data_IF_173958588486
#
_entry.id   IF_173958588486
#
_cell.length_a   1.000
_cell.length_b   1.000
_cell.length_c   1.000
_cell.angle_alpha   90.00
_cell.angle_beta   90.00
_cell.angle_gamma   90.00
#
_symmetry.space_group_name_H-M   'P 1'
#
loop_
_entity.id
_entity.type
_entity.pdbx_description
1 polymer ?
#
# COMPACT_ATOMS: atom_id res chain seq x y z
N UNK A 1 33.83 35.00 -42.49
CA UNK A 1 33.87 36.58 -43.28
C UNK A 1 34.93 36.35 -44.62
N UNK A 2 34.72 35.95 -44.98
CA UNK A 2 35.30 35.89 -46.73
C UNK A 2 35.02 36.47 -47.73
N UNK A 3 34.97 37.81 -48.39
CA UNK A 3 34.87 37.90 -49.49
C UNK A 3 35.73 39.52 -49.72
N UNK A 4 36.43 40.00 -50.94
CA UNK A 4 36.83 39.59 -52.19
C UNK A 4 38.19 39.43 -52.57
N UNK A 5 38.48 38.47 -53.29
CA UNK A 5 39.78 38.18 -53.94
C UNK A 5 39.44 39.43 -55.85
N UNK A 6 38.31 39.90 -55.77
CA UNK A 6 37.88 41.42 -56.99
C UNK A 6 38.89 42.57 -56.81
N UNK A 7 39.29 42.93 -55.32
CA UNK A 7 39.75 44.22 -55.73
C UNK A 7 40.97 43.94 -56.04
N UNK A 8 41.83 42.98 -56.54
CA UNK A 8 43.00 42.82 -57.57
C UNK A 8 43.19 42.76 -58.89
N UNK A 9 42.05 42.80 -59.41
CA UNK A 9 41.84 42.40 -61.01
C UNK A 9 41.49 44.49 -61.46
N UNK A 10 40.73 45.21 -60.61
CA UNK A 10 40.68 46.77 -60.83
C UNK A 10 42.04 47.13 -60.97
N UNK A 11 42.89 47.07 -60.19
CA UNK A 11 44.57 47.52 -60.54
C UNK A 11 45.36 47.47 -61.61
N UNK A 12 44.94 46.19 -62.51
CA UNK A 12 45.53 45.78 -63.99
C UNK A 12 45.36 46.83 -64.83
N UNK A 13 44.01 47.21 -65.41
CA UNK A 13 43.57 47.56 -66.28
C UNK A 13 44.04 49.47 -66.90
N UNK A 14 44.26 50.12 -65.42
CA UNK A 14 44.31 51.68 -65.83
C UNK A 14 45.61 51.89 -65.85
N UNK A 15 46.72 51.04 -66.69
CA UNK A 15 48.25 51.22 -66.64
C UNK A 15 48.51 51.12 -68.43
N UNK A 16 47.39 51.48 -69.11
CA UNK A 16 47.95 51.28 -70.90
C UNK A 16 47.79 52.66 -71.44
N UNK A 17 47.24 54.01 -70.68
CA UNK A 17 47.33 54.91 -71.51
C UNK A 17 48.10 55.89 -70.97
N UNK A 18 49.35 55.80 -70.30
CA UNK A 18 50.73 56.50 -70.27
C UNK A 18 52.05 56.15 -70.93
N UNK A 19 52.23 56.00 -72.06
CA UNK A 19 53.82 55.99 -72.19
C UNK A 19 53.85 56.20 -74.17
N UNK A 20 53.85 56.89 -74.58
CA UNK A 20 54.54 56.95 -75.53
C UNK A 20 54.25 58.93 -75.78
N UNK A 21 55.37 59.89 -75.69
CA UNK A 21 55.36 61.15 -75.88
C UNK A 21 56.84 61.58 -75.48
N UNK A 22 57.39 62.18 -76.10
CA UNK A 22 58.69 63.02 -76.53
C UNK A 22 60.27 62.26 -77.12
N UNK A 23 60.45 62.90 -78.31
CA UNK A 23 61.37 64.16 -78.68
C UNK A 23 61.49 64.13 -80.09
N UNK A 24 61.74 64.94 -80.88
CA UNK A 24 61.39 66.77 -80.65
C UNK A 24 62.66 67.63 -82.26
N UNK A 25 61.66 68.53 -82.79
CA UNK A 25 62.42 69.76 -82.94
C UNK A 25 63.32 69.44 -84.65
N UNK A 26 62.80 70.35 -85.68
CA UNK A 26 63.10 71.41 -86.39
C UNK A 26 62.12 71.84 -87.42
N UNK A 27 61.42 73.11 -87.37
CA UNK A 27 61.60 74.59 -87.41
C UNK A 27 61.60 74.57 -89.26
N UNK A 28 61.07 75.67 -89.39
CA UNK A 28 61.52 76.20 -90.35
C UNK A 28 59.85 76.82 -91.35
N UNK A 29 59.49 78.45 -90.38
CA UNK A 29 58.21 79.61 -91.08
C UNK A 29 58.00 79.46 -92.34
N UNK A 30 57.09 80.25 -93.19
CA UNK A 30 56.66 81.60 -93.81
C UNK A 30 56.88 81.65 -95.45
N UNK A 31 55.46 81.91 -95.21
CA UNK A 31 55.57 83.08 -96.23
C UNK A 31 55.65 82.59 -97.87
N UNK A 32 54.14 82.93 -98.60
CA UNK A 32 53.76 83.87 -99.88
C UNK A 32 54.77 84.46 -100.53
N UNK A 33 54.50 84.31 -101.97
CA UNK A 33 54.51 85.70 -102.88
C UNK A 33 55.60 84.51 -104.43
N UNK A 34 54.86 84.32 -105.58
CA UNK A 34 55.17 84.95 -106.70
C UNK A 34 56.91 84.59 -107.42
N UNK A 35 57.34 84.42 -108.19
CA UNK A 35 57.57 85.01 -109.25
C UNK A 35 58.21 83.63 -110.37
N UNK A 36 57.32 83.51 -111.77
CA UNK A 36 57.37 83.44 -112.78
C UNK A 36 59.02 83.43 -113.69
N UNK A 37 59.28 81.82 -114.28
CA UNK A 37 60.22 81.40 -114.73
C UNK A 37 59.63 81.27 -115.79
N UNK A 38 59.37 81.88 -116.84
CA UNK A 38 58.61 81.56 -118.28
C UNK A 38 60.02 81.07 -119.36
N UNK A 39 59.59 80.04 -120.09
CA UNK A 39 59.82 79.86 -121.38
C UNK A 39 59.12 78.90 -122.25
N UNK A 40 58.43 79.07 -123.29
CA UNK A 40 57.86 78.78 -124.22
C UNK A 40 57.33 77.37 -124.56
N UNK A 41 56.09 77.07 -124.89
CA UNK A 41 55.74 76.20 -126.28
C UNK A 41 55.30 74.87 -126.29
N UNK A 42 54.03 75.02 -125.96
CA UNK A 42 52.91 73.93 -126.28
C UNK A 42 53.06 72.45 -125.90
N UNK A 43 52.12 72.21 -124.72
CA UNK A 43 51.75 70.67 -124.43
C UNK A 43 50.30 70.51 -123.68
N UNK A 44 49.55 71.51 -124.20
CA UNK A 44 47.97 71.48 -123.89
C UNK A 44 47.64 70.00 -124.08
N UNK A 45 48.04 69.00 -124.33
CA UNK A 45 47.65 67.11 -124.69
C UNK A 45 48.39 66.94 -122.80
N UNK A 46 49.12 66.85 -122.40
CA UNK A 46 49.68 66.34 -121.23
C UNK A 46 48.57 66.43 -120.02
N UNK A 47 48.55 67.88 -119.70
CA UNK A 47 47.50 68.09 -118.60
C UNK A 47 46.40 67.84 -118.83
N UNK A 48 46.08 67.72 -119.91
CA UNK A 48 44.62 67.08 -120.18
C UNK A 48 44.57 65.95 -119.80
N UNK A 49 45.53 65.03 -120.33
CA UNK A 49 45.36 63.53 -119.64
C UNK A 49 45.58 63.16 -118.54
N UNK A 50 45.93 63.96 -117.46
CA UNK A 50 46.89 63.89 -116.06
C UNK A 50 45.17 64.54 -115.64
N UNK A 51 44.77 64.76 -116.38
CA UNK A 51 42.96 65.82 -115.60
C UNK A 51 42.15 64.80 -115.90
N UNK A 52 41.93 64.24 -116.69
CA UNK A 52 41.13 62.85 -117.31
C UNK A 52 41.36 62.17 -116.31
N UNK A 53 42.52 61.51 -115.86
CA UNK A 53 43.07 60.53 -114.81
C UNK A 53 42.85 60.65 -113.48
N UNK A 54 42.71 62.25 -113.54
CA UNK A 54 42.38 63.16 -111.72
C UNK A 54 40.78 62.54 -111.82
N UNK A 55 39.99 63.37 -112.81
CA UNK A 55 38.73 62.98 -112.93
C UNK A 55 38.18 60.98 -113.12
N UNK A 56 38.78 60.42 -113.83
CA UNK A 56 38.41 58.89 -113.33
C UNK A 56 38.71 58.65 -112.06
N UNK A 57 39.52 58.64 -111.78
CA UNK A 57 40.19 58.28 -110.31
C UNK A 57 38.85 59.42 -108.96
N UNK A 58 38.65 60.39 -109.18
CA UNK A 58 37.62 61.14 -108.48
C UNK A 58 36.83 60.23 -108.79
N UNK A 59 36.02 60.12 -110.38
CA UNK A 59 34.69 59.11 -110.06
C UNK A 59 34.82 57.89 -108.97
N UNK A 60 35.88 56.88 -109.82
CA UNK A 60 35.99 55.67 -108.69
C UNK A 60 35.93 55.94 -107.21
N UNK A 61 36.58 57.10 -106.82
CA UNK A 61 37.02 57.08 -105.35
C UNK A 61 35.11 57.55 -104.63
N UNK A 62 34.19 58.60 -105.72
CA UNK A 62 33.42 58.79 -105.73
C UNK A 62 31.98 57.70 -105.69
N UNK A 63 32.19 56.43 -106.80
CA UNK A 63 31.97 55.39 -106.15
C UNK A 63 32.02 54.88 -105.25
N UNK A 64 33.35 54.79 -104.96
CA UNK A 64 33.65 53.86 -103.53
C UNK A 64 32.92 54.48 -102.38
N UNK A 65 33.10 55.72 -102.47
CA UNK A 65 32.21 56.49 -101.29
C UNK A 65 31.46 55.87 -101.09
N UNK A 66 30.20 55.92 -102.41
CA UNK A 66 28.67 56.18 -102.23
C UNK A 66 28.51 54.82 -101.89
N UNK A 67 29.29 53.32 -102.46
CA UNK A 67 28.97 52.34 -101.81
C UNK A 67 29.72 51.87 -100.43
N UNK A 68 30.58 52.89 -99.77
CA UNK A 68 30.68 52.60 -98.21
C UNK A 68 29.72 53.41 -97.51
N UNK A 69 28.72 54.67 -98.07
CA UNK A 69 28.33 55.11 -97.49
C UNK A 69 26.80 54.53 -97.22
N UNK A 70 26.55 53.89 -98.34
CA UNK A 70 25.44 52.68 -98.25
C UNK A 70 25.77 51.27 -97.59
N UNK A 71 27.25 50.87 -97.43
CA UNK A 71 27.56 49.56 -96.58
C UNK A 71 27.39 50.33 -95.19
N UNK A 72 27.92 50.91 -94.58
CA UNK A 72 27.64 51.92 -93.49
C UNK A 72 26.44 52.42 -93.02
N UNK A 73 25.29 52.52 -94.17
CA UNK A 73 23.51 52.65 -93.35
C UNK A 73 23.34 50.80 -93.32
N UNK A 74 23.17 50.43 -94.04
CA UNK A 74 23.19 49.09 -93.85
C UNK A 74 23.44 48.45 -93.13
N UNK A 75 24.61 48.22 -92.30
CA UNK A 75 25.59 48.15 -90.79
C UNK A 75 24.75 48.72 -89.90
N UNK A 76 24.24 50.10 -90.12
CA UNK A 76 23.80 51.40 -88.91
C UNK A 76 22.45 50.85 -88.79
N UNK A 77 21.41 50.57 -90.08
CA UNK A 77 20.13 49.43 -89.61
C UNK A 77 20.25 48.20 -88.53
N UNK A 78 20.98 47.62 -89.02
CA UNK A 78 21.19 46.33 -88.46
C UNK A 78 22.08 46.26 -86.79
N UNK A 79 22.48 47.61 -86.41
CA UNK A 79 22.99 48.09 -85.14
C UNK A 79 21.68 48.61 -84.81
N UNK A 80 21.00 49.07 -85.12
CA UNK A 80 19.71 49.58 -84.53
C UNK A 80 18.26 48.88 -84.00
N UNK A 81 18.51 47.41 -85.11
CA UNK A 81 17.94 46.02 -84.69
C UNK A 81 18.35 44.93 -83.95
N UNK A 82 19.21 45.52 -83.72
CA UNK A 82 20.46 44.41 -82.49
C UNK A 82 20.11 45.44 -81.17
N UNK A 83 20.09 46.85 -80.85
CA UNK A 83 20.04 47.73 -79.76
C UNK A 83 18.68 47.27 -79.43
N UNK A 84 17.73 47.63 -80.15
CA UNK A 84 16.06 47.44 -80.27
C UNK A 84 15.78 45.76 -79.40
N UNK A 85 16.36 44.42 -79.60
CA UNK A 85 16.56 43.69 -79.05
C UNK A 85 17.21 43.31 -77.96
N UNK A 86 18.37 43.93 -77.55
CA UNK A 86 19.19 43.75 -76.42
C UNK A 86 18.27 44.91 -75.48
N UNK A 87 17.65 45.86 -75.74
CA UNK A 87 16.53 46.55 -74.44
C UNK A 87 15.71 45.57 -73.94
N UNK A 88 15.06 45.19 -75.16
CA UNK A 88 13.51 43.76 -75.25
C UNK A 88 14.39 43.29 -73.91
N UNK A 89 15.79 42.35 -74.70
CA UNK A 89 16.29 41.54 -73.87
C UNK A 89 16.18 42.22 -72.25
N UNK A 90 17.07 43.17 -72.29
CA UNK A 90 17.46 44.14 -70.76
C UNK A 90 16.15 43.94 -69.97
N UNK A 91 14.88 44.91 -70.49
CA UNK A 91 13.71 44.71 -69.75
C UNK A 91 13.51 43.03 -69.65
N UNK A 92 13.10 42.31 -70.30
CA UNK A 92 12.82 40.86 -69.80
C UNK A 92 13.58 40.63 -68.57
N UNK A 93 15.38 40.49 -68.48
CA UNK A 93 15.87 40.20 -67.72
C UNK A 93 15.57 40.83 -66.35
N UNK A 94 15.47 42.32 -66.38
CA UNK A 94 14.64 43.15 -65.26
C UNK A 94 13.64 42.63 -64.22
N UNK A 95 12.79 42.87 -65.59
CA UNK A 95 11.15 41.52 -65.10
C UNK A 95 11.42 40.13 -64.98
N UNK A 96 12.32 38.81 -64.76
CA UNK A 96 12.55 38.06 -64.41
C UNK A 96 12.96 38.01 -62.73
N UNK A 97 14.16 38.84 -63.00
CA UNK A 97 15.00 39.27 -61.56
C UNK A 97 13.78 39.62 -60.94
N UNK A 98 12.66 40.58 -61.10
CA UNK A 98 11.63 40.87 -60.04
C UNK A 98 11.14 39.88 -59.48
N UNK A 99 10.97 38.52 -60.58
CA UNK A 99 10.00 37.75 -60.41
C UNK A 99 10.33 36.80 -59.64
N UNK A 100 12.10 36.24 -59.74
CA UNK A 100 12.70 35.35 -58.92
C UNK A 100 12.70 36.10 -57.59
N UNK A 101 12.93 37.67 -57.26
CA UNK A 101 12.91 38.39 -56.01
C UNK A 101 11.74 38.06 -55.58
N UNK A 102 10.27 38.36 -55.93
CA UNK A 102 9.29 38.09 -55.83
C UNK A 102 9.22 36.48 -54.81
N UNK A 103 9.00 35.37 -56.11
CA UNK A 103 8.85 34.17 -55.68
C UNK A 103 10.01 33.95 -54.74
N UNK A 104 11.23 34.06 -54.47
CA UNK A 104 11.72 33.56 -53.14
C UNK A 104 11.20 34.27 -51.83
N UNK A 105 11.01 35.80 -51.75
CA UNK A 105 10.27 36.39 -50.90
C UNK A 105 8.86 35.27 -50.41
N UNK A 106 8.04 35.13 -51.31
CA UNK A 106 6.90 34.49 -50.96
C UNK A 106 6.81 32.74 -49.93
N UNK A 107 8.27 32.05 -51.02
CA UNK A 107 8.75 30.92 -50.68
C UNK A 107 9.57 30.60 -49.51
N UNK A 108 9.94 32.04 -48.84
CA UNK A 108 10.67 31.82 -47.54
C UNK A 108 9.40 32.43 -46.81
N UNK A 109 8.90 33.48 -46.93
CA UNK A 109 7.80 33.58 -46.08
C UNK A 109 6.69 32.71 -45.86
N UNK A 110 6.10 31.54 -46.67
CA UNK A 110 5.51 30.40 -46.89
C UNK A 110 6.04 29.08 -45.61
N UNK A 111 7.44 28.76 -46.18
CA UNK A 111 8.22 28.67 -45.43
C UNK A 111 8.43 28.62 -43.82
N UNK A 112 8.54 29.97 -43.48
CA UNK A 112 8.91 30.57 -42.16
C UNK A 112 7.29 30.37 -41.67
N UNK A 113 6.62 30.55 -42.16
CA UNK A 113 5.02 30.16 -41.79
C UNK A 113 4.71 28.95 -41.25
N UNK A 114 4.92 28.08 -42.29
CA UNK A 114 4.37 26.52 -42.51
C UNK A 114 5.49 26.16 -41.03
N UNK A 115 6.62 26.68 -40.62
CA UNK A 115 7.85 26.22 -39.81
C UNK A 115 7.11 26.91 -38.80
N UNK A 116 6.43 28.21 -37.86
CA UNK A 116 6.14 28.55 -37.16
C UNK A 116 5.24 27.98 -36.47
N UNK A 117 4.27 27.34 -37.73
CA UNK A 117 2.74 26.48 -37.33
C UNK A 117 3.16 24.90 -36.74
N UNK A 118 4.47 24.53 -37.06
CA UNK A 118 4.84 23.23 -37.21
C UNK A 118 5.45 22.90 -35.93
N UNK A 119 6.30 24.40 -35.29
CA UNK A 119 7.04 24.49 -33.98
C UNK A 119 5.79 24.50 -32.78
N UNK A 120 5.03 25.50 -33.01
CA UNK A 120 3.82 25.27 -32.18
C UNK A 120 3.08 24.36 -31.80
N UNK A 121 2.66 23.73 -32.97
CA UNK A 121 2.27 22.18 -32.60
C UNK A 121 3.20 21.46 -31.68
N UNK A 122 4.34 21.20 -32.64
CA UNK A 122 5.32 20.60 -31.34
C UNK A 122 5.13 21.19 -30.06
N UNK A 123 5.62 22.26 -29.94
CA UNK A 123 5.58 22.84 -28.49
C UNK A 123 4.42 22.05 -27.49
N UNK A 124 2.94 22.24 -28.15
CA UNK A 124 2.09 22.26 -27.58
C UNK A 124 1.48 20.38 -27.72
N UNK A 125 2.00 19.62 -28.62
CA UNK A 125 2.32 18.63 -28.28
C UNK A 125 3.40 18.01 -27.01
N UNK A 126 4.45 18.63 -27.37
CA UNK A 126 5.68 18.53 -25.96
C UNK A 126 4.97 18.39 -24.42
N UNK A 127 4.03 19.31 -24.40
CA UNK A 127 3.53 19.62 -22.93
C UNK A 127 1.98 18.76 -22.61
N UNK A 128 1.51 18.32 -23.89
CA UNK A 128 0.85 16.89 -23.54
C UNK A 128 1.12 15.72 -23.48
N UNK A 129 2.76 15.59 -24.05
CA UNK A 129 3.60 14.24 -23.54
C UNK A 129 4.17 14.64 -21.95
N UNK A 130 4.52 16.00 -21.73
CA UNK A 130 5.19 16.38 -20.05
C UNK A 130 3.82 15.99 -18.91
N UNK A 131 2.52 16.70 -19.84
CA UNK A 131 1.45 16.33 -18.76
C UNK A 131 0.87 14.84 -18.64
N UNK A 132 0.78 14.09 -19.33
CA UNK A 132 1.04 12.15 -19.16
C UNK A 132 1.90 11.43 -19.03
N UNK A 133 2.98 11.56 -19.08
CA UNK A 133 4.17 11.70 -18.18
C UNK A 133 3.92 11.59 -16.67
N UNK A 134 3.51 12.93 -16.06
CA UNK A 134 3.56 13.19 -14.87
C UNK A 134 2.12 11.90 -14.65
N UNK A 135 0.91 12.36 -14.91
CA UNK A 135 -0.11 11.51 -14.49
C UNK A 135 0.02 10.01 -14.58
N UNK A 136 0.89 9.43 -15.57
CA UNK A 136 1.57 8.05 -15.81
C UNK A 136 2.47 8.07 -14.47
N UNK A 137 3.29 8.89 -14.16
CA UNK A 137 3.91 8.60 -12.61
C UNK A 137 3.19 8.50 -11.57
N UNK A 138 2.03 9.66 -11.39
CA UNK A 138 1.31 9.39 -9.85
C UNK A 138 0.58 8.23 -10.11
N UNK A 139 -0.52 7.25 -11.36
CA UNK A 139 -0.75 6.38 -11.26
C UNK A 139 0.07 5.54 -10.79
N UNK A 140 1.63 5.68 -11.43
CA UNK A 140 2.19 4.09 -11.10
C UNK A 140 2.53 4.24 -9.31
N UNK A 141 2.77 5.37 -8.61
CA UNK A 141 2.39 5.78 -7.21
C UNK A 141 1.25 5.01 -6.83
N UNK A 142 0.04 5.65 -6.98
CA UNK A 142 -0.97 5.03 -6.43
C UNK A 142 -1.05 3.40 -6.77
N UNK A 143 -0.91 2.78 -7.87
CA UNK A 143 -0.87 1.83 -8.20
C UNK A 143 -0.17 0.57 -7.10
N UNK A 144 1.20 0.92 -6.91
CA UNK A 144 2.01 0.72 -6.11
C UNK A 144 1.82 0.41 -4.59
N UNK A 145 1.07 1.87 -4.33
CA UNK A 145 0.34 1.83 -2.76
C UNK A 145 -0.24 1.18 -2.58
N UNK A 146 -1.65 0.82 -3.49
CA UNK A 146 -2.72 -0.12 -3.69
C UNK A 146 -2.02 -1.46 -3.36
N UNK A 147 -1.09 -2.14 -4.13
CA UNK A 147 -0.63 -3.18 -4.47
C UNK A 147 0.20 -3.28 -2.64
N UNK A 148 0.78 -2.51 -1.95
CA UNK A 148 1.25 -2.64 -0.87
C UNK A 148 0.40 -3.04 0.24
N UNK A 149 -1.01 -2.33 -0.05
CA UNK A 149 -2.03 -2.40 0.83
C UNK A 149 -3.32 -4.02 0.45
N UNK A 150 -3.31 -4.21 -0.70
CA UNK A 150 -3.50 -5.62 -0.84
C UNK A 150 -2.46 -6.97 -0.51
N UNK A 151 -1.28 -6.38 -0.39
CA UNK A 151 -0.15 -7.31 0.30
C UNK A 151 -0.55 -7.72 1.78
N UNK A 152 -0.76 -6.70 2.15
CA UNK A 152 -1.23 -6.47 3.82
C UNK A 152 -2.53 -6.86 3.67
N UNK A 153 -4.00 -6.79 3.27
CA UNK A 153 -5.12 -7.65 3.68
C UNK A 153 -4.32 -8.72 3.28
N UNK A 154 -4.08 -9.07 2.15
CA UNK A 154 -3.43 -10.93 2.38
C UNK A 154 -3.11 -11.71 3.42
N UNK A 155 -2.22 -10.93 3.92
CA UNK A 155 -1.44 -11.15 4.98
C UNK A 155 -2.40 -11.60 6.31
N UNK A 156 -3.38 -10.83 6.56
CA UNK A 156 -4.01 -10.31 7.59
C UNK A 156 -5.13 -11.60 7.12
N UNK A 157 -5.72 -11.42 6.02
CA UNK A 157 -6.80 -12.80 5.53
C UNK A 157 -6.09 -14.18 5.63
N UNK A 158 -5.05 -14.91 5.13
CA UNK A 158 -3.94 -15.83 5.41
C UNK A 158 -4.21 -15.71 7.22
N UNK A 159 -3.70 -14.92 8.09
CA UNK A 159 -3.69 -15.13 9.48
C UNK A 159 -5.34 -15.69 10.14
N UNK A 160 -6.83 -14.80 9.61
CA UNK A 160 -7.52 -15.31 9.98
C UNK A 160 -7.87 -16.72 9.40
N UNK A 161 -7.75 -17.22 7.98
CA UNK A 161 -8.09 -18.62 7.69
C UNK A 161 -7.50 -19.40 8.82
N UNK A 162 -5.99 -19.34 8.85
CA UNK A 162 -5.51 -20.40 9.70
C UNK A 162 -5.72 -20.48 11.00
N UNK A 163 -6.81 -19.05 11.69
CA UNK A 163 -7.21 -19.05 13.08
C UNK A 163 -8.78 -19.66 12.62
N UNK A 164 -9.28 -19.61 11.69
CA UNK A 164 -10.51 -20.28 11.30
C UNK A 164 -10.32 -21.77 11.30
N UNK A 165 -9.32 -22.40 10.53
CA UNK A 165 -8.83 -23.66 10.77
C UNK A 165 -8.96 -24.38 12.06
N UNK A 166 -7.66 -23.86 13.05
CA UNK A 166 -7.78 -24.17 14.34
C UNK A 166 -9.25 -24.28 14.97
N UNK A 167 -9.25 -23.39 15.60
CA UNK A 167 -11.52 -23.19 15.23
C UNK A 167 -11.97 -24.42 14.87
N UNK A 168 -12.14 -24.87 13.40
CA UNK A 168 -12.87 -26.44 12.67
C UNK A 168 -12.29 -27.55 13.32
N UNK A 169 -11.04 -27.53 13.54
CA UNK A 169 -10.30 -28.72 14.42
C UNK A 169 -10.66 -28.81 15.54
N UNK A 170 -10.67 -27.88 16.60
CA UNK A 170 -11.15 -27.47 18.13
C UNK A 170 -12.66 -28.23 17.85
N UNK A 171 -13.90 -27.72 17.08
CA UNK A 171 -15.17 -27.67 16.84
C UNK A 171 -14.77 -29.55 16.56
N UNK A 172 -14.17 -29.80 15.71
CA UNK A 172 -14.50 -31.57 15.00
C UNK A 172 -14.13 -31.99 16.36
N UNK A 173 -13.22 -32.38 17.40
CA UNK A 173 -12.45 -32.41 18.41
C UNK A 173 -13.91 -32.66 19.22
N UNK A 174 -14.55 -31.77 19.82
CA UNK A 174 -15.54 -30.98 21.14
C UNK A 174 -16.59 -32.19 20.40
N UNK A 175 -16.81 -31.82 18.72
CA UNK A 175 -18.10 -32.59 18.62
C UNK A 175 -17.95 -33.99 18.92
N UNK A 176 -16.48 -35.01 18.57
CA UNK A 176 -16.53 -36.21 18.76
C UNK A 176 -16.53 -36.32 20.48
N UNK A 177 -16.30 -35.69 21.46
CA UNK A 177 -16.41 -35.77 22.85
C UNK A 177 -17.67 -35.77 23.20
N UNK A 178 -18.72 -35.19 23.02
CA UNK A 178 -19.82 -34.97 23.13
C UNK A 178 -20.76 -36.50 22.69
N UNK A 179 -20.25 -36.79 21.25
CA UNK A 179 -20.74 -37.80 20.88
C UNK A 179 -20.08 -39.10 21.69
N UNK A 180 -19.20 -38.97 22.49
CA UNK A 180 -18.59 -40.07 23.22
C UNK A 180 -19.40 -40.42 24.77
N UNK A 181 -19.77 -39.34 25.27
CA UNK A 181 -20.73 -38.66 26.30
C UNK A 181 -21.80 -39.12 26.32
N UNK A 182 -22.64 -38.77 24.81
CA UNK A 182 -23.89 -39.28 24.42
C UNK A 182 -24.17 -40.65 24.78
N UNK A 183 -23.14 -41.63 24.17
CA UNK A 183 -23.13 -43.06 24.09
C UNK A 183 -23.53 -43.35 25.40
N UNK A 184 -22.09 -42.77 26.23
CA UNK A 184 -21.84 -43.21 27.71
C UNK A 184 -23.20 -42.94 28.36
N UNK A 185 -24.10 -41.92 28.16
CA UNK A 185 -25.17 -41.58 29.10
C UNK A 185 -26.13 -42.43 29.13
N UNK A 186 -26.39 -42.90 27.17
CA UNK A 186 -27.90 -44.03 26.92
C UNK A 186 -27.24 -45.26 27.27
N UNK A 187 -26.18 -45.78 27.73
CA UNK A 187 -25.85 -46.83 28.08
C UNK A 187 -25.96 -46.92 29.81
N UNK A 188 -25.57 -45.73 30.56
CA UNK A 188 -26.13 -45.62 31.78
C UNK A 188 -27.60 -45.24 32.35
N UNK A 189 -28.23 -44.41 31.12
CA UNK A 189 -29.42 -44.93 31.45
C UNK A 189 -30.43 -46.50 31.13
N UNK A 190 -29.85 -46.95 29.81
CA UNK A 190 -30.49 -48.40 30.02
C UNK A 190 -30.18 -49.43 31.12
N UNK A 191 -29.03 -49.54 31.16
CA UNK A 191 -28.42 -49.82 32.50
C UNK A 191 -29.14 -49.42 34.01
N UNK A 192 -29.14 -48.56 33.89
CA UNK A 192 -30.27 -47.92 35.05
C UNK A 192 -31.75 -48.28 34.94
N UNK A 193 -32.47 -48.32 33.52
CA UNK A 193 -33.54 -49.17 33.31
C UNK A 193 -33.41 -50.61 34.09
N UNK A 194 -32.42 -51.51 33.12
CA UNK A 194 -32.36 -52.69 33.72
C UNK A 194 -31.99 -52.78 35.47
N UNK A 195 -31.90 -52.40 35.63
CA UNK A 195 -31.06 -52.30 37.18
C UNK A 195 -33.04 -51.96 37.97
N UNK A 196 -33.64 -50.99 37.52
CA UNK A 196 -34.91 -50.95 38.22
C UNK A 196 -35.66 -52.39 38.12
N UNK A 197 -35.55 -52.80 36.72
CA UNK A 197 -36.23 -53.78 36.59
C UNK A 197 -36.14 -55.30 37.33
N UNK A 198 -34.66 -55.03 37.20
CA UNK A 198 -34.44 -56.17 38.70
C UNK A 198 -34.59 -56.11 39.61
N UNK A 199 -34.77 -54.94 40.29
CA UNK A 199 -34.90 -54.33 41.39
C UNK A 199 -36.43 -54.58 42.06
N UNK A 200 -37.30 -54.43 41.07
CA UNK A 200 -38.95 -54.36 40.94
C UNK A 200 -39.42 -56.22 40.73
N UNK A 201 -38.21 -56.73 39.85
CA UNK A 201 -38.38 -58.18 40.03
C UNK A 201 -38.28 -58.56 41.19
N UNK A 202 -36.93 -58.50 41.80
CA UNK A 202 -36.94 -58.98 42.71
C UNK A 202 -37.53 -59.12 44.23
N UNK A 203 -37.61 -57.25 43.88
CA UNK A 203 -38.93 -57.08 45.09
C UNK A 203 -40.38 -58.10 44.87
N UNK A 204 -40.66 -58.28 43.58
CA UNK A 204 -41.86 -59.12 43.85
C UNK A 204 -41.52 -60.38 44.12
N UNK A 205 -40.41 -61.02 44.29
CA UNK A 205 -40.37 -62.45 44.50
C UNK A 205 -40.27 -62.46 46.03
N UNK A 206 -39.34 -61.10 46.78
CA UNK A 206 -39.06 -60.88 47.76
C UNK A 206 -40.47 -61.06 48.55
N UNK A 207 -41.93 -60.03 47.76
CA UNK A 207 -43.14 -59.90 48.53
C UNK A 207 -43.77 -61.35 48.43
N UNK A 208 -43.47 -61.87 47.38
CA UNK A 208 -44.03 -63.24 47.02
C UNK A 208 -43.42 -64.58 48.60
N UNK A 209 -42.54 -64.42 48.47
CA UNK A 209 -41.63 -65.05 49.50
C UNK A 209 -41.86 -64.90 50.96
N UNK A 210 -41.80 -63.30 51.45
CA UNK A 210 -41.78 -62.60 52.88
C UNK A 210 -43.31 -62.14 52.97
N UNK A 211 -44.76 -62.15 52.23
CA UNK A 211 -45.44 -62.14 52.38
C UNK A 211 -46.23 -62.44 52.95
N UNK A 212 -45.44 -64.53 53.13
CA UNK A 212 -45.89 -65.43 53.90
C UNK A 212 -44.93 -65.32 55.33
N UNK A 213 -44.21 -64.15 55.57
CA UNK A 213 -43.03 -64.14 56.74
C UNK A 213 -43.65 -62.95 57.53
N UNK A 214 -44.08 -61.65 56.91
CA UNK A 214 -44.80 -60.60 57.63
C UNK A 214 -45.83 -61.04 57.92
N UNK A 215 -46.27 -60.72 59.61
CA UNK A 215 -47.45 -60.95 60.45
C UNK A 215 -48.16 -60.46 59.58
N UNK A 216 -49.75 -61.06 59.69
CA UNK A 216 -50.75 -60.57 59.02
C UNK A 216 -51.35 -58.72 59.36
N UNK A 217 -50.80 -58.62 60.35
CA UNK A 217 -51.25 -56.58 60.29
C UNK A 217 -49.81 -55.86 59.67
N UNK A 218 -48.77 -56.27 59.47
CA UNK A 218 -47.99 -55.34 58.55
C UNK A 218 -47.92 -55.21 57.29
N UNK A 219 -48.57 -56.68 56.44
CA UNK A 219 -48.75 -56.80 55.22
C UNK A 219 -49.80 -55.95 55.01
N UNK A 220 -50.79 -55.81 56.36
CA UNK A 220 -52.03 -54.32 55.96
C UNK A 220 -52.02 -53.19 55.44
N UNK A 221 -50.84 -53.02 57.16
CA UNK A 221 -50.15 -52.00 56.87
C UNK A 221 -49.03 -51.17 56.10
N UNK A 222 -48.66 -52.13 55.37
CA UNK A 222 -47.49 -51.73 54.09
C UNK A 222 -48.57 -51.16 52.90
N UNK A 223 -49.77 -52.55 52.58
CA UNK A 223 -50.32 -51.84 51.08
C UNK A 223 -51.73 -51.07 51.62
N UNK A 224 -52.09 -50.66 53.14
CA UNK A 224 -52.80 -49.48 53.40
C UNK A 224 -52.52 -48.44 53.52
N UNK A 225 -50.87 -48.04 53.87
CA UNK A 225 -50.32 -47.00 54.25
C UNK A 225 -49.00 -46.30 53.39
N UNK A 226 -48.13 -47.49 53.25
CA UNK A 226 -47.17 -47.52 52.63
C UNK A 226 -46.48 -47.31 51.39
N UNK A 227 -47.54 -48.44 50.43
CA UNK A 227 -47.35 -47.95 49.07
C UNK A 227 -48.72 -47.06 48.30
N UNK A 228 -49.23 -47.09 48.88
CA UNK A 228 -50.48 -45.40 48.42
C UNK A 228 -49.67 -44.55 48.65
N UNK A 229 -49.13 -44.30 49.58
CA UNK A 229 -47.95 -43.26 49.80
C UNK A 229 -47.23 -43.14 48.66
N UNK A 230 -46.18 -44.30 48.83
CA UNK A 230 -44.91 -44.03 47.91
C UNK A 230 -45.67 -43.62 46.37
N UNK A 231 -46.35 -44.68 46.03
CA UNK A 231 -47.26 -44.54 44.64
C UNK A 231 -47.80 -42.85 44.30
N UNK A 232 -48.28 -42.32 45.19
CA UNK A 232 -48.81 -40.85 45.59
C UNK A 232 -47.57 -40.00 45.31
N UNK A 233 -46.67 -40.15 46.10
CA UNK A 233 -44.96 -39.52 46.23
C UNK A 233 -44.82 -39.49 44.28
N UNK A 234 -44.69 -40.89 43.94
CA UNK A 234 -43.95 -40.76 42.67
C UNK A 234 -44.92 -40.22 41.82
N UNK A 235 -46.05 -40.11 41.36
CA UNK A 235 -47.61 -40.07 40.88
C UNK A 235 -47.26 -38.32 40.83
N UNK A 236 -47.13 -37.14 42.09
CA UNK A 236 -46.88 -36.42 42.60
C UNK A 236 -45.70 -35.85 42.11
N UNK A 237 -44.90 -36.28 41.58
CA UNK A 237 -43.34 -35.81 41.20
C UNK A 237 -43.61 -36.08 39.84
N UNK A 238 -44.05 -36.80 39.13
CA UNK A 238 -44.63 -36.46 37.49
C UNK A 238 -45.53 -35.70 37.05
N UNK A 239 -46.57 -35.51 37.82
CA UNK A 239 -47.70 -34.60 37.91
C UNK A 239 -47.24 -32.90 38.39
N UNK A 240 -46.46 -32.97 39.80
CA UNK A 240 -45.72 -31.35 40.38
C UNK A 240 -44.46 -31.00 39.27
N UNK A 241 -44.20 -31.32 38.04
CA UNK A 241 -43.95 -30.24 36.83
C UNK A 241 -44.37 -29.31 36.60
N UNK A 242 -45.77 -29.56 36.64
CA UNK A 242 -46.81 -28.03 36.90
C UNK A 242 -47.11 -27.63 37.81
N UNK A 243 -47.54 -28.35 38.77
CA UNK A 243 -48.49 -27.96 39.85
C UNK A 243 -47.81 -26.92 41.47
N UNK A 244 -46.19 -26.94 41.09
CA UNK A 244 -45.95 -26.33 42.07
C UNK A 244 -46.28 -24.92 42.72
N UNK A 245 -47.16 -24.11 41.67
CA UNK A 245 -47.61 -22.56 42.00
C UNK A 245 -48.66 -22.64 42.78
N UNK A 246 -49.66 -23.81 43.22
CA UNK A 246 -50.94 -23.74 43.73
C UNK A 246 -51.35 -24.26 44.86
N UNK A 247 -50.41 -25.33 45.72
CA UNK A 247 -50.51 -25.83 46.88
C UNK A 247 -50.03 -25.62 47.85
N UNK A 248 -49.63 -24.08 48.12
CA UNK A 248 -48.67 -24.15 49.23
C UNK A 248 -49.66 -23.77 50.64
N UNK A 249 -50.98 -23.39 49.83
CA UNK A 249 -51.98 -22.84 51.25
C UNK A 249 -52.33 -23.50 52.55
N UNK A 250 -53.05 -24.87 52.24
CA UNK A 250 -53.91 -24.95 53.68
C UNK A 250 -53.20 -26.33 54.31
N UNK A 251 -51.69 -26.43 54.32
CA UNK A 251 -51.41 -27.75 54.77
C UNK A 251 -50.56 -27.27 55.76
N UNK A 252 -49.91 -25.94 55.97
CA UNK A 252 -49.19 -25.53 56.86
C UNK A 252 -49.52 -25.46 57.98
N UNK A 253 -51.03 -25.06 58.34
CA UNK A 253 -51.03 -25.01 59.88
C UNK A 253 -50.89 -26.28 60.91
N UNK A 254 -51.45 -27.60 60.29
CA UNK A 254 -51.01 -28.64 61.72
C UNK A 254 -49.62 -28.80 61.19
N UNK A 255 -48.99 -28.61 60.34
CA UNK A 255 -47.25 -28.46 60.44
C UNK A 255 -46.69 -27.47 61.66
N UNK A 256 -47.05 -26.53 61.00
CA UNK A 256 -46.62 -25.35 62.45
C UNK A 256 -47.08 -25.68 63.71
N UNK A 257 -48.03 -26.08 63.95
CA UNK A 257 -48.62 -26.53 65.38
C UNK A 257 -47.88 -27.82 66.30
N UNK A 258 -47.71 -28.47 65.28
CA UNK A 258 -47.14 -30.39 66.01
C UNK A 258 -45.74 -30.48 65.70
N UNK A 259 -45.48 -30.22 64.51
CA UNK A 259 -43.92 -30.54 63.82
C UNK A 259 -42.79 -29.45 64.36
N UNK A 260 -42.95 -28.34 64.28
CA UNK A 260 -42.34 -27.59 64.57
C UNK A 260 -41.80 -27.22 65.76
N UNK A 261 -42.60 -27.34 67.09
CA UNK A 261 -42.44 -27.64 68.22
C UNK A 261 -41.82 -28.80 68.30
N UNK A 262 -41.83 -29.75 68.53
CA UNK A 262 -41.27 -31.16 68.00
C UNK A 262 -39.48 -31.44 67.38
N UNK A 263 -40.10 -30.63 66.51
CA UNK A 263 -38.54 -30.58 66.03
C UNK A 263 -37.28 -29.62 66.32
N UNK A 264 -37.97 -28.43 66.98
CA UNK A 264 -37.49 -27.55 68.02
C UNK A 264 -36.88 -28.09 69.25
N UNK A 265 -37.58 -28.90 69.67
CA UNK A 265 -37.13 -29.23 70.76
C UNK A 265 -36.10 -30.50 70.52
N UNK A 266 -35.80 -31.20 69.78
CA UNK A 266 -34.69 -32.29 68.94
C UNK A 266 -33.98 -31.16 68.29
N UNK A 267 -33.99 -30.44 67.61
CA UNK A 267 -33.13 -29.27 67.12
C UNK A 267 -32.00 -28.75 68.16
N UNK A 268 -32.84 -28.12 69.49
CA UNK A 268 -32.57 -27.35 70.70
C UNK A 268 -31.56 -28.23 70.96
N UNK A 269 -31.98 -29.84 71.60
CA UNK A 269 -30.71 -31.02 71.89
C UNK A 269 -29.44 -30.93 70.94
N UNK A 270 -29.83 -31.44 69.46
CA UNK A 270 -28.57 -31.36 68.43
C UNK A 270 -28.11 -29.94 68.34
N UNK A 271 -28.46 -28.74 68.70
CA UNK A 271 -27.78 -27.88 68.61
C UNK A 271 -27.07 -27.58 70.16
N UNK A 272 -27.74 -27.69 71.49
CA UNK A 272 -26.45 -27.71 72.38
C UNK A 272 -25.41 -28.88 72.25
N UNK A 273 -25.65 -29.74 71.78
CA UNK A 273 -24.69 -30.78 71.51
C UNK A 273 -23.64 -30.33 70.31
N UNK A 274 -23.86 -29.90 69.32
CA UNK A 274 -23.17 -29.69 68.43
C UNK A 274 -22.71 -28.15 68.23
N UNK A 275 -23.27 -26.89 69.07
CA UNK A 275 -22.95 -25.95 69.48
C UNK A 275 -21.38 -25.88 69.55
N UNK A 276 -20.58 -26.64 70.62
CA UNK A 276 -19.01 -26.70 71.13
C UNK A 276 -18.45 -26.91 70.19
N UNK A 277 -18.54 -27.89 69.34
CA UNK A 277 -18.13 -28.32 67.63
C UNK A 277 -17.82 -27.29 67.17
N UNK A 278 -19.56 -26.91 66.70
CA UNK A 278 -19.31 -25.72 65.86
C UNK A 278 -18.56 -24.84 66.18
N UNK A 279 -18.79 -23.71 67.21
CA UNK A 279 -18.25 -22.39 67.91
C UNK A 279 -16.07 -22.89 67.66
N UNK A 280 -15.73 -24.12 68.32
CA UNK A 280 -14.64 -24.41 67.88
C UNK A 280 -14.01 -24.43 66.11
N UNK A 281 -14.84 -25.24 65.42
CA UNK A 281 -14.46 -24.99 63.83
C UNK A 281 -14.42 -23.56 63.35
N UNK A 282 -15.63 -23.20 63.80
CA UNK A 282 -16.01 -21.48 63.78
C UNK A 282 -15.09 -20.85 63.87
N UNK A 283 -14.42 -20.78 65.34
CA UNK A 283 -13.20 -20.20 65.84
C UNK A 283 -11.66 -20.45 64.98
N UNK A 284 -11.55 -21.49 64.87
CA UNK A 284 -10.56 -22.35 64.13
C UNK A 284 -10.34 -21.24 62.88
N UNK A 285 -11.60 -21.71 61.97
CA UNK A 285 -11.74 -20.98 60.81
C UNK A 285 -11.48 -19.89 60.73
N UNK A 286 -12.27 -19.13 61.54
CA UNK A 286 -11.58 -17.47 61.73
C UNK A 286 -10.53 -17.06 61.80
N UNK A 287 -9.61 -18.27 63.44
CA UNK A 287 -8.35 -17.38 63.48
C UNK A 287 -7.24 -17.67 61.83
N UNK A 288 -7.81 -19.00 61.47
CA UNK A 288 -6.86 -19.29 60.44
C UNK A 288 -6.94 -18.02 58.95
N UNK A 289 -8.16 -17.61 58.67
CA UNK A 289 -9.04 -16.21 57.73
C UNK A 289 -7.85 -14.98 58.04
N UNK A 290 -8.17 -14.79 59.34
CA UNK A 290 -7.16 -13.60 60.00
C UNK A 290 -5.67 -13.78 59.59
N UNK A 291 -5.48 -14.93 59.92
CA UNK A 291 -3.87 -15.10 60.37
C UNK A 291 -3.32 -15.19 58.52
N UNK A 292 -4.25 -15.59 57.89
CA UNK A 292 -3.80 -15.64 55.99
C UNK A 292 -3.93 -14.19 55.71
N UNK A 293 -5.08 -12.96 56.00
CA UNK A 293 -5.11 -11.88 55.74
C UNK A 293 -4.75 -11.28 55.99
N UNK A 294 -3.79 -11.02 57.31
CA UNK A 294 -2.43 -10.79 57.93
C UNK A 294 -0.96 -10.98 56.77
N UNK A 295 -0.94 -12.54 56.70
CA UNK A 295 0.13 -12.92 55.25
C UNK A 295 -0.21 -12.18 54.14
N UNK A 296 -1.50 -12.13 53.84
CA UNK A 296 -1.75 -11.62 52.33
C UNK A 296 -1.29 -9.74 52.50
N UNK A 297 -1.62 -9.33 53.89
CA UNK A 297 -1.73 -7.66 53.99
C UNK A 297 -0.11 -7.21 53.46
N UNK A 298 1.11 -8.05 53.97
CA UNK A 298 2.22 -7.00 53.35
C UNK A 298 2.12 -7.31 51.30
N UNK A 299 1.43 -8.42 50.93
CA UNK A 299 1.99 -8.45 49.98
C UNK A 299 0.74 -7.96 48.95
N UNK A 300 -0.69 -7.59 49.39
CA UNK A 300 -1.45 -6.59 49.08
C UNK A 300 -1.07 -5.03 48.74
N UNK A 301 -0.10 -4.62 49.91
CA UNK A 301 0.49 -3.39 50.14
C UNK A 301 2.01 -3.36 49.21
N UNK A 302 2.58 -4.34 48.74
CA UNK A 302 3.48 -4.38 47.73
C UNK A 302 2.84 -4.24 46.20
N UNK A 303 1.67 -4.93 46.13
CA UNK A 303 1.07 -4.69 44.99
C UNK A 303 0.20 -3.66 44.49
N UNK A 304 -0.15 -3.12 45.71
CA UNK A 304 -0.40 -1.33 45.51
C UNK A 304 0.61 -0.60 45.18
N UNK A 305 1.71 -0.92 46.06
CA UNK A 305 2.70 0.01 46.15
C UNK A 305 3.16 0.14 44.09
N UNK A 306 3.16 -1.12 43.58
CA UNK A 306 4.02 -1.13 42.22
C UNK A 306 2.75 -1.28 41.01
N UNK A 307 1.28 -0.81 41.85
CA UNK A 307 0.49 -0.55 40.95
C UNK A 307 0.06 0.99 40.91
N UNK A 308 0.56 2.05 41.93
CA UNK A 308 0.20 3.24 41.97
C UNK A 308 1.00 4.35 41.08
N UNK A 309 2.34 3.84 40.54
CA UNK A 309 3.18 4.74 39.32
C UNK A 309 1.90 4.52 38.27
N UNK A 310 1.66 3.06 38.17
CA UNK A 310 0.92 3.23 36.70
C UNK A 310 -0.79 4.14 36.72
N UNK A 311 -0.71 4.69 37.77
CA UNK A 311 -2.02 5.13 38.08
C UNK A 311 -1.82 6.47 37.86
N UNK A 312 -0.66 7.40 38.27
CA UNK A 312 -0.34 8.14 38.50
C UNK A 312 0.35 8.50 36.68
N UNK A 313 0.95 7.89 36.24
CA UNK A 313 1.16 7.53 34.76
C UNK A 313 -0.33 7.91 33.61
N UNK A 314 -0.88 7.04 33.83
CA UNK A 314 -2.02 7.05 33.05
C UNK A 314 -2.69 8.77 33.44
N UNK A 315 -2.78 9.09 34.99
CA UNK A 315 -3.62 10.36 35.04
C UNK A 315 -2.93 11.82 34.26
N UNK A 316 -1.82 11.56 34.31
CA UNK A 316 -0.37 12.60 33.90
C UNK A 316 -0.49 12.38 31.90
N UNK A 317 -1.08 11.43 31.64
CA UNK A 317 -1.27 10.77 30.06
C UNK A 317 -2.55 11.58 29.36
N UNK A 318 -3.48 11.14 30.33
CA UNK A 318 -5.18 11.92 30.28
C UNK A 318 -4.91 13.28 30.40
N UNK A 319 -4.14 13.81 31.16
CA UNK A 319 -4.24 15.61 31.68
C UNK A 319 -3.38 16.37 30.72
N UNK A 320 -2.10 15.40 29.74
CA UNK A 320 -1.70 16.22 28.62
C UNK A 320 -2.58 15.96 27.35
N UNK A 321 -3.38 15.24 27.31
CA UNK A 321 -4.35 14.47 26.07
C UNK A 321 -4.97 15.55 25.73
N UNK A 322 -5.56 15.87 27.15
CA UNK A 322 -6.66 16.85 27.12
C UNK A 322 -6.08 18.56 27.11
N UNK A 323 -5.10 18.62 27.00
CA UNK A 323 -4.70 20.04 27.63
C UNK A 323 -4.23 20.70 26.05
N UNK A 324 -4.33 19.77 25.05
CA UNK A 324 -3.56 20.21 23.63
C UNK A 324 -5.00 20.06 22.97
N UNK A 325 -4.78 21.04 21.89
CA UNK A 325 -6.18 21.19 21.19
C UNK A 325 -5.62 20.00 19.68
N UNK A 326 -4.56 19.68 19.42
CA UNK A 326 -4.41 18.86 18.27
C UNK A 326 -4.47 17.51 19.23
N UNK A 327 -4.38 17.14 20.14
CA UNK A 327 -4.24 16.00 20.69
C UNK A 327 -5.82 15.06 21.85
N UNK A 328 -6.68 16.20 21.52
CA UNK A 328 -7.81 15.98 22.41
C UNK A 328 -8.96 15.51 21.70
N UNK A 329 -9.05 15.72 20.45
CA UNK A 329 -10.19 14.37 19.88
C UNK A 329 -9.31 13.13 19.75
N UNK A 330 -8.37 12.45 20.45
CA UNK A 330 -7.74 11.26 20.36
C UNK A 330 -8.07 10.97 21.86
N UNK A 331 -8.71 11.79 23.01
CA UNK A 331 -8.71 11.34 24.03
C UNK A 331 -10.61 11.50 24.42
N UNK A 332 -10.71 10.11 23.17
CA UNK A 332 -12.02 9.47 22.81
C UNK A 332 -12.28 8.49 23.77
N UNK A 333 -13.81 8.18 24.58
CA UNK A 333 -13.93 6.94 25.34
C UNK A 333 -13.54 5.57 24.53
N UNK A 334 -12.86 5.39 23.82
CA UNK A 334 -12.30 4.48 23.14
C UNK A 334 -10.93 4.17 23.44
N UNK A 335 -10.08 5.50 23.52
CA UNK A 335 -8.80 5.27 24.19
C UNK A 335 -8.85 5.15 25.49
N UNK A 336 -9.87 6.03 26.52
CA UNK A 336 -9.73 6.04 27.30
C UNK A 336 -9.87 4.04 27.98
N UNK A 337 -11.07 3.86 27.30
CA UNK A 337 -11.01 2.02 27.46
C UNK A 337 -9.90 1.04 27.01
N UNK A 338 -8.76 1.38 26.25
CA UNK A 338 -7.82 0.88 25.99
C UNK A 338 -6.31 0.96 27.34
N UNK A 339 -6.80 2.24 27.34
CA UNK A 339 -5.52 2.08 28.77
C UNK A 339 -6.30 2.14 30.00
N UNK A 340 -7.42 2.03 30.22
CA UNK A 340 -7.96 0.74 31.17
C UNK A 340 -7.59 -0.59 31.22
N UNK A 341 -7.89 -0.72 29.93
CA UNK A 341 -7.84 -2.14 29.00
C UNK A 341 -5.93 -2.12 29.57
N UNK A 342 -5.40 -1.50 29.16
CA UNK A 342 -3.83 -2.20 29.32
C UNK A 342 -3.41 -1.90 30.91
N UNK A 343 -4.32 -1.03 31.50
CA UNK A 343 -3.73 -0.91 32.92
C UNK A 343 -4.04 -2.47 33.48
N UNK A 344 -5.29 -2.56 32.81
CA UNK A 344 -5.39 -4.33 33.82
C UNK A 344 -4.83 -5.12 33.52
N UNK A 345 -4.31 -5.29 32.24
CA UNK A 345 -4.01 -6.15 31.59
C UNK A 345 -1.96 -6.21 32.05
N UNK A 346 -1.37 -5.34 32.23
CA UNK A 346 -0.15 -4.95 33.00
C UNK A 346 0.36 -6.37 33.99
N UNK A 347 -0.56 -5.67 34.88
CA UNK A 347 -0.41 -6.37 36.57
C UNK A 347 -0.66 -8.00 36.29
N UNK A 348 -1.64 -8.35 35.60
CA UNK A 348 -1.57 -9.67 35.46
C UNK A 348 -0.38 -10.51 34.28
N UNK A 349 0.05 -9.92 33.73
CA UNK A 349 1.37 -10.20 32.75
C UNK A 349 2.04 -9.78 33.81
N UNK A 350 2.48 -9.05 35.18
CA UNK A 350 3.66 -9.25 35.68
C UNK A 350 3.33 -10.20 36.77
N UNK A 351 2.05 -10.26 37.79
CA UNK A 351 1.93 -11.63 38.27
C UNK A 351 2.13 -12.91 37.48
N UNK A 352 1.63 -13.10 36.36
CA UNK A 352 1.94 -13.88 35.78
C UNK A 352 3.26 -14.85 35.63
N UNK A 353 4.20 -13.42 35.19
CA UNK A 353 5.76 -13.43 34.98
C UNK A 353 6.27 -13.85 36.35
N UNK A 354 5.83 -13.55 37.36
CA UNK A 354 6.48 -13.36 39.05
C UNK A 354 5.99 -14.93 39.26
N UNK A 355 4.58 -15.54 38.35
CA UNK A 355 4.35 -17.10 38.83
C UNK A 355 4.68 -17.78 37.90
N UNK A 356 6.07 -17.32 36.97
CA UNK A 356 6.49 -18.08 36.55
C UNK A 356 7.93 -17.91 37.04
N UNK A 357 8.32 -17.11 37.61
CA UNK A 357 10.06 -16.48 38.26
C UNK A 357 9.66 -17.62 39.48
N UNK A 358 8.90 -17.45 40.66
CA UNK A 358 8.34 -18.49 41.60
C UNK A 358 8.12 -19.78 41.16
N UNK A 359 9.05 -20.37 40.57
CA UNK A 359 8.72 -21.63 40.63
C UNK A 359 8.07 -22.86 42.30
N UNK A 360 7.27 -22.58 41.83
CA UNK A 360 6.73 -24.02 43.15
C UNK A 360 6.99 -24.81 42.21
N UNK A 361 7.75 -24.99 42.64
CA UNK A 361 8.63 -26.32 42.49
C UNK A 361 8.14 -27.60 43.14
N UNK A 362 7.24 -28.17 42.46
CA UNK A 362 6.80 -29.51 42.79
C UNK A 362 7.61 -30.43 43.23
N UNK A 363 7.80 -30.26 44.43
CA UNK A 363 8.68 -31.38 45.26
C UNK A 363 8.46 -32.69 44.95
N UNK A 364 9.44 -33.42 43.79
CA UNK A 364 9.23 -34.68 43.46
C UNK A 364 9.47 -35.37 44.40
N UNK A 365 8.57 -36.16 45.13
CA UNK A 365 9.13 -36.64 46.21
C UNK A 365 10.18 -38.19 45.86
N UNK A 366 11.21 -37.35 47.04
CA UNK A 366 12.35 -38.66 46.88
C UNK A 366 12.36 -40.17 47.76
N UNK A 367 12.29 -40.60 46.07
CA UNK A 367 12.82 -42.67 46.77
C UNK A 367 13.77 -42.95 47.32
N UNK A 368 13.40 -43.65 48.43
CA UNK A 368 14.83 -44.32 49.12
C UNK A 368 15.78 -45.04 48.84
N UNK A 369 16.65 -44.74 48.51
CA UNK A 369 17.27 -45.77 47.71
C UNK A 369 18.15 -46.39 49.15
N UNK A 370 17.72 -47.84 48.90
CA UNK A 370 18.50 -48.30 49.92
C UNK A 370 19.68 -49.54 49.42
N UNK A 371 20.60 -49.59 49.55
CA UNK A 371 21.88 -50.36 48.77
C UNK A 371 21.75 -51.55 48.80
N UNK A 372 22.51 -52.05 47.46
CA UNK A 372 23.38 -53.48 47.32
C UNK A 372 24.59 -53.63 48.52
N UNK A 373 25.37 -54.42 48.74
CA UNK A 373 24.91 -56.08 48.68
C UNK A 373 25.56 -56.69 49.95
N UNK A 374 25.46 -58.15 50.05
CA UNK A 374 25.89 -58.98 51.10
C UNK A 374 27.77 -59.30 51.64
N UNK A 375 27.81 -59.99 52.43
CA UNK A 375 28.33 -61.13 52.89
C UNK A 375 28.63 -61.34 54.50
N UNK A 376 28.87 -62.48 54.23
CA UNK A 376 29.58 -63.20 55.89
C UNK A 376 28.33 -63.65 57.35
N UNK A 377 27.52 -64.46 57.02
CA UNK A 377 28.44 -65.98 57.81
C UNK A 377 28.76 -66.14 59.25
N UNK A 378 27.80 -67.11 59.81
CA UNK A 378 27.86 -68.15 60.78
C UNK A 378 28.90 -67.46 61.64
N UNK A 379 28.15 -67.62 63.04
CA UNK A 379 28.68 -68.79 64.13
C UNK A 379 27.01 -68.83 65.08
N UNK A 380 27.25 -70.16 65.68
CA UNK A 380 26.16 -71.22 66.17
C UNK A 380 26.78 -71.17 67.36
N UNK A 381 24.90 -70.57 68.46
CA UNK A 381 24.66 -71.97 69.22
C UNK A 381 25.71 -71.44 70.90
N UNK A 382 24.54 -70.90 72.00
CA UNK A 382 24.29 -71.93 72.86
C UNK A 382 23.40 -71.33 73.94
N UNK A 383 22.41 -71.91 74.17
CA UNK A 383 21.47 -71.95 75.91
C UNK A 383 21.88 -70.97 76.86
N UNK A 384 20.75 -71.38 77.22
CA UNK A 384 20.87 -71.04 79.00
C UNK A 384 20.02 -69.57 79.41
N UNK A 385 18.44 -69.90 79.57
CA UNK A 385 17.73 -69.88 81.08
C UNK A 385 17.88 -68.73 82.21
N UNK A 386 17.24 -68.35 82.68
CA UNK A 386 16.44 -68.37 84.13
C UNK A 386 17.24 -67.06 84.51
N UNK A 387 16.44 -66.14 85.35
CA UNK A 387 15.85 -66.06 86.38
C UNK A 387 15.00 -65.23 86.51
N UNK A 388 13.58 -65.28 86.96
CA UNK A 388 12.95 -63.59 87.77
C UNK A 388 12.82 -62.19 87.07
#
# INVERSE_FOLDING_TARGET
MAVPKLATLTICIALIIFSASADVIVDGEGEDIIEVGREDGSDSSLLKIELEKLNSKIRELEVLIDEKTLELEKKDDLISQKDKIFRDKSNKISFLQSEIESLQREGKLHAEEKIGKAQARAGELEKQVSELKRELYAQNREKNALEERSSEAEKEMHKSITKLEKLQTTNKEQKSKIQKLERALKVAEEEMIKAKFEVTSKTEELMEVHGAWFPPWLASFWNEHVEPAMHLVMQKMWAGKAHVENCVGPHIEPIKAKWIPAMHERWVVVKTNSKPHLQSLCKRSSEAYEASKQALTSHIIKAQEFASPYFQVKSTIQEMLNSHDITRPIATKEFEWFLDSALLALPMIILFNLCRCCGISRKKARRPGRSANPTNARRRAKRGTSVK
#
